data_IF_310406171380
#
_entry.id   IF_310406171380
#
_cell.length_a   1.000
_cell.length_b   1.000
_cell.length_c   1.000
_cell.angle_alpha   90.00
_cell.angle_beta   90.00
_cell.angle_gamma   90.00
#
_symmetry.space_group_name_H-M   'P 1'
#
loop_
_entity.id
_entity.type
_entity.pdbx_description
1 polymer ?
#
# COMPACT_ATOMS: atom_id res chain seq x y z
N UNK A 1 4.69 -9.73 -5.84
CA UNK A 1 4.67 -9.03 -3.75
C UNK A 1 4.14 -9.26 -3.17
N UNK A 2 4.12 -10.25 -1.85
CA UNK A 2 3.89 -10.57 -0.95
C UNK A 2 3.11 -9.72 0.05
N UNK A 3 1.81 -9.57 0.03
CA UNK A 3 0.89 -8.61 1.01
C UNK A 3 0.37 -9.48 2.29
N UNK A 4 0.62 -8.55 3.07
CA UNK A 4 0.42 -9.50 5.04
C UNK A 4 -0.76 -8.48 5.43
N UNK A 5 -1.64 -9.13 6.36
CA UNK A 5 -2.72 -7.95 6.82
C UNK A 5 -1.84 -7.18 8.15
N UNK A 6 -2.07 -5.66 7.45
CA UNK A 6 -1.60 -4.21 8.44
C UNK A 6 -2.32 -4.68 10.20
N UNK A 7 -1.47 -4.93 11.06
CA UNK A 7 -1.68 -4.71 12.46
C UNK A 7 -1.66 -3.42 13.03
N UNK A 8 -2.68 -3.11 13.82
CA UNK A 8 -2.78 -2.03 14.76
C UNK A 8 -1.57 -2.20 15.59
N UNK A 9 -1.46 -0.67 16.95
CA UNK A 9 -0.56 -1.27 18.47
C UNK A 9 -0.81 -2.36 18.81
N UNK A 10 -2.23 -3.01 19.12
CA UNK A 10 -2.80 -3.80 19.80
C UNK A 10 -2.66 -4.86 19.02
N UNK A 11 -1.97 -5.30 17.91
CA UNK A 11 -1.67 -6.67 17.44
C UNK A 11 -2.76 -6.69 17.00
N UNK A 12 -3.95 -5.94 16.33
CA UNK A 12 -5.30 -6.51 16.26
C UNK A 12 -5.44 -6.06 14.25
N UNK A 13 -5.51 -7.09 13.47
CA UNK A 13 -5.59 -6.92 12.00
C UNK A 13 -6.79 -5.40 11.52
N UNK A 14 -5.77 -4.96 10.41
CA UNK A 14 -6.76 -3.49 10.40
C UNK A 14 -7.19 -3.99 9.13
N UNK A 15 -9.15 -3.93 8.85
CA UNK A 15 -9.48 -4.79 7.53
C UNK A 15 -8.99 -3.78 6.61
N UNK A 16 -9.17 -4.85 5.27
CA UNK A 16 -8.85 -4.42 4.08
C UNK A 16 -8.01 -3.09 4.04
N UNK A 17 -6.63 -3.52 5.09
CA UNK A 17 -5.46 -3.19 5.08
C UNK A 17 -4.63 -4.20 5.23
N UNK A 18 -2.84 -3.71 4.05
CA UNK A 18 -2.38 -4.49 4.06
C UNK A 18 -0.57 -3.57 4.14
N UNK A 19 0.53 -4.20 4.02
CA UNK A 19 1.86 -4.20 4.33
C UNK A 19 2.69 -5.06 3.47
N UNK A 20 3.21 -4.61 1.82
CA UNK A 20 4.02 -5.24 1.61
C UNK A 20 5.25 -5.35 1.85
N UNK A 21 5.58 -7.17 1.79
CA UNK A 21 7.28 -7.25 1.58
C UNK A 21 8.50 -6.32 2.09
N UNK A 22 7.81 -4.97 1.05
CA UNK A 22 8.51 -3.77 0.89
C UNK A 22 8.49 -2.58 1.72
N UNK A 23 7.49 -3.08 2.66
CA UNK A 23 6.93 -1.61 3.53
C UNK A 23 5.74 -0.94 3.50
N UNK A 24 5.39 -1.10 1.71
CA UNK A 24 4.53 -0.05 1.17
C UNK A 24 2.91 -0.64 2.06
N UNK A 25 2.67 0.46 2.70
CA UNK A 25 0.93 0.17 3.19
C UNK A 25 0.12 0.31 1.66
N UNK A 26 -0.80 -0.59 1.48
CA UNK A 26 -1.95 -0.32 0.98
C UNK A 26 -3.98 -0.82 1.47
N UNK A 27 -4.07 0.64 1.45
CA UNK A 27 -5.78 -0.06 1.23
C UNK A 27 -6.74 0.05 0.63
N UNK A 28 -7.56 -1.08 0.45
CA UNK A 28 -8.65 -0.80 0.22
C UNK A 28 -9.92 0.17 0.43
N UNK A 29 -10.66 1.24 -0.28
CA UNK A 29 -11.36 1.96 -0.37
C UNK A 29 -12.50 1.49 -1.00
N UNK A 30 -13.85 1.32 -0.50
CA UNK A 30 -15.06 1.06 -1.38
C UNK A 30 -15.75 2.03 -1.25
N UNK A 31 -15.61 3.08 -2.66
CA UNK A 31 -16.51 4.26 -2.69
C UNK A 31 -16.52 4.23 -4.22
N UNK A 32 -17.95 5.09 -4.48
CA UNK A 32 -18.32 3.69 -5.58
C UNK A 32 -18.08 2.92 -6.54
N UNK A 33 -16.65 2.97 -6.82
CA UNK A 33 -15.54 2.26 -7.35
C UNK A 33 -14.49 1.99 -6.64
N UNK A 34 -13.87 0.53 -6.42
CA UNK A 34 -12.32 0.28 -5.50
C UNK A 34 -11.44 1.01 -6.13
N UNK A 35 -11.17 2.14 -4.79
CA UNK A 35 -9.58 2.26 -4.84
C UNK A 35 -8.82 1.74 -4.10
N UNK A 36 -7.52 1.77 -4.08
CA UNK A 36 -6.31 1.68 -3.37
C UNK A 36 -4.64 2.37 -3.40
N UNK A 37 -5.74 3.12 -2.34
CA UNK A 37 -4.73 4.04 -1.50
C UNK A 37 -3.63 3.30 -1.68
N UNK A 38 -1.91 3.69 -2.12
CA UNK A 38 -0.43 3.14 -1.95
C UNK A 38 0.31 4.28 -1.03
N UNK A 39 1.01 4.14 0.34
CA UNK A 39 1.69 4.41 0.73
C UNK A 39 3.30 4.47 1.04
N UNK A 40 4.00 5.17 0.85
CA UNK A 40 5.41 4.79 0.92
C UNK A 40 5.69 4.09 2.58
N UNK A 41 6.64 3.10 2.74
CA UNK A 41 7.15 2.59 3.83
C UNK A 41 7.53 4.28 4.71
N UNK A 42 7.05 4.45 5.95
CA UNK A 42 7.71 5.50 6.91
C UNK A 42 6.70 7.05 6.60
N UNK A 43 6.07 6.76 5.84
CA UNK A 43 5.38 7.83 5.41
C UNK A 43 3.65 7.59 5.38
N UNK A 44 2.85 8.91 5.99
CA UNK A 44 1.69 8.80 6.59
C UNK A 44 0.32 8.99 5.09
N UNK A 45 1.34 9.83 4.03
CA UNK A 45 0.37 9.58 3.31
C UNK A 45 0.27 9.35 1.82
N UNK A 46 -0.91 8.91 1.30
CA UNK A 46 -0.91 8.04 -0.17
C UNK A 46 -0.16 8.89 -1.17
N UNK A 47 1.19 8.42 -2.09
CA UNK A 47 1.55 9.11 -3.39
C UNK A 47 0.83 8.52 -3.96
N UNK A 48 -0.01 7.53 -4.25
CA UNK A 48 -0.33 7.46 -5.60
C UNK A 48 -1.83 6.75 -5.22
N UNK A 49 -2.80 6.54 -6.00
CA UNK A 49 -4.40 5.32 -6.41
C UNK A 49 -4.38 4.62 -7.17
N UNK A 50 -4.60 3.18 -6.91
CA UNK A 50 -4.51 2.69 -7.75
C UNK A 50 -6.01 2.24 -7.88
N UNK A 51 -6.47 1.49 -9.49
CA UNK A 51 -8.24 1.49 -9.46
C UNK A 51 -8.11 -0.34 -8.90
N UNK A 52 -7.21 -1.48 -9.46
CA UNK A 52 -6.87 -2.81 -9.21
C UNK A 52 -5.20 -2.93 -8.43
N UNK A 53 -5.53 -4.50 -7.97
CA UNK A 53 -4.32 -4.78 -7.28
C UNK A 53 -3.08 -4.95 -8.04
N UNK A 54 -3.51 -5.14 -8.98
CA UNK A 54 -2.49 -5.39 -9.88
C UNK A 54 -1.52 -3.81 -10.33
N UNK A 55 -2.08 -2.95 -11.03
CA UNK A 55 -1.95 -1.61 -10.84
C UNK A 55 -0.99 -1.12 -9.23
N UNK A 56 -1.52 -1.46 -7.95
CA UNK A 56 -0.62 -1.19 -6.82
C UNK A 56 0.66 -1.89 -7.23
N UNK A 57 0.73 -2.68 -7.70
CA UNK A 57 2.13 -3.72 -7.72
C UNK A 57 2.94 -3.21 -8.59
N UNK A 58 2.14 -2.63 -10.01
CA UNK A 58 2.88 -2.06 -11.11
C UNK A 58 3.62 -0.86 -10.28
N UNK A 59 2.41 0.18 -9.41
CA UNK A 59 2.75 1.62 -8.94
C UNK A 59 4.12 1.35 -7.85
N UNK A 60 4.21 0.14 -7.09
CA UNK A 60 5.28 -0.18 -6.25
C UNK A 60 6.29 -0.71 -7.45
N UNK A 61 6.39 -1.16 -7.71
CA UNK A 61 7.40 -1.93 -8.59
C UNK A 61 8.07 -0.80 -9.01
N UNK A 62 7.61 0.40 -9.95
CA UNK A 62 8.13 1.90 -10.39
C UNK A 62 8.85 2.72 -9.86
N UNK A 63 8.09 3.01 -8.18
CA UNK A 63 8.43 3.67 -7.25
C UNK A 63 9.46 2.65 -6.84
N UNK A 64 10.14 1.46 -6.39
CA UNK A 64 11.27 1.06 -5.88
C UNK A 64 12.26 0.74 -7.20
N UNK A 65 11.75 0.79 -8.45
CA UNK A 65 13.03 0.81 -9.18
C UNK A 65 13.34 2.74 -9.67
N UNK A 66 12.33 3.99 -9.25
CA UNK A 66 12.70 5.14 -9.66
C UNK A 66 13.28 5.20 -7.62
N UNK A 67 13.63 4.56 -7.17
CA UNK A 67 14.89 5.35 -6.00
C UNK A 67 13.93 5.48 -5.09
N UNK A 68 12.62 4.95 -4.55
CA UNK A 68 11.48 5.67 -3.45
C UNK A 68 12.41 4.80 -2.25
N UNK A 69 13.56 4.97 -2.21
CA UNK A 69 13.95 4.37 -0.79
C UNK A 69 14.73 5.35 -0.22
N UNK A 70 14.21 6.77 0.19
CA UNK A 70 14.98 7.91 0.36
C UNK A 70 14.45 9.14 0.75
N UNK A 71 13.97 8.46 2.61
CA UNK A 71 14.26 10.07 3.27
C UNK A 71 13.71 9.47 5.06
#
# INVERSE_FOLDING_TARGET
MRWQAKRNTDDQVIPRCWVSDSGYTVAECRLPHPRYPVTRPGNSLPFAYADSREEVVQVITTDMQAGGAGQ
#
